data_IF_404561514199
#
_entry.id   IF_404561514199
#
_cell.length_a   1.000
_cell.length_b   1.000
_cell.length_c   1.000
_cell.angle_alpha   90.00
_cell.angle_beta   90.00
_cell.angle_gamma   90.00
#
_symmetry.space_group_name_H-M   'P 1'
#
loop_
_entity.id
_entity.type
_entity.pdbx_description
1 polymer ?
#
# COMPACT_ATOMS: atom_id res chain seq x y z
N UNK A 1 -14.11 16.74 9.70
CA UNK A 1 -12.77 16.54 9.28
C UNK A 1 -13.07 14.96 9.15
N UNK A 2 -12.44 14.53 8.65
CA UNK A 2 -11.93 13.22 7.93
C UNK A 2 -11.08 12.44 7.89
N UNK A 3 -11.13 11.02 8.47
CA UNK A 3 -10.33 10.57 9.16
C UNK A 3 -10.28 9.25 8.62
N UNK A 4 -9.09 8.77 8.15
CA UNK A 4 -8.49 7.96 7.27
C UNK A 4 -7.27 7.06 8.44
N UNK A 5 -7.72 5.49 7.70
CA UNK A 5 -6.96 4.98 8.32
C UNK A 5 -5.70 4.42 7.03
N UNK A 6 -4.17 4.38 7.49
CA UNK A 6 -3.40 3.74 6.78
C UNK A 6 -2.52 2.92 7.62
N UNK A 7 -2.76 1.30 6.77
CA UNK A 7 -2.51 -0.11 7.45
C UNK A 7 -1.08 -0.43 6.15
N UNK A 8 0.04 -0.86 7.20
CA UNK A 8 0.72 -1.43 6.29
C UNK A 8 1.43 -2.46 6.61
N UNK A 9 2.03 -3.67 5.91
CA UNK A 9 3.08 -4.21 6.23
C UNK A 9 4.21 -4.17 5.40
N UNK A 10 5.26 -4.52 6.00
CA UNK A 10 6.58 -4.18 5.68
C UNK A 10 7.60 -4.98 6.33
N UNK A 11 8.78 -5.96 5.59
CA UNK A 11 9.99 -6.63 5.87
C UNK A 11 11.14 -5.95 6.00
N UNK A 12 11.18 -4.78 5.04
CA UNK A 12 12.67 -4.02 4.82
C UNK A 12 12.79 -2.88 4.99
N UNK A 13 11.66 -2.46 5.60
CA UNK A 13 10.82 -0.29 6.25
C UNK A 13 10.78 0.42 4.81
N UNK A 14 10.92 -0.34 3.57
CA UNK A 14 10.36 0.53 2.82
C UNK A 14 9.13 0.98 2.53
N UNK A 15 8.00 -0.14 2.22
CA UNK A 15 6.47 0.49 2.53
C UNK A 15 6.07 1.12 3.66
N UNK A 16 7.09 0.92 4.91
CA UNK A 16 6.61 2.01 5.91
C UNK A 16 6.65 3.20 5.70
N UNK A 17 7.77 3.75 4.50
CA UNK A 17 8.34 5.01 4.23
C UNK A 17 7.12 5.32 3.58
N UNK A 18 6.23 4.55 2.86
CA UNK A 18 5.75 4.86 1.44
C UNK A 18 4.18 5.04 2.19
N UNK A 19 4.03 4.52 3.61
CA UNK A 19 2.57 4.51 4.12
C UNK A 19 2.94 6.05 4.89
N UNK A 20 3.93 6.08 5.24
CA UNK A 20 4.08 7.75 5.98
C UNK A 20 4.27 8.66 5.22
N UNK A 21 4.35 8.87 4.12
CA UNK A 21 4.16 10.08 2.93
C UNK A 21 2.45 10.19 2.51
N UNK A 22 2.15 8.62 1.97
CA UNK A 22 0.30 8.70 2.11
C UNK A 22 -0.48 9.68 3.27
N UNK A 23 0.36 8.81 4.41
CA UNK A 23 -0.65 9.56 5.76
C UNK A 23 -0.11 11.21 5.98
N UNK A 24 1.17 11.92 5.28
CA UNK A 24 2.07 12.84 5.66
C UNK A 24 0.79 14.20 4.64
N UNK A 25 1.05 13.31 3.41
CA UNK A 25 0.00 14.46 2.22
C UNK A 25 -1.54 14.33 2.63
N UNK A 26 -2.21 13.40 2.85
CA UNK A 26 -3.06 13.24 3.75
C UNK A 26 -3.53 14.34 4.82
N UNK A 27 -2.72 14.30 5.56
CA UNK A 27 -2.49 15.17 6.37
C UNK A 27 -2.54 16.71 6.48
N UNK A 28 -1.65 16.55 5.13
CA UNK A 28 -1.92 18.10 4.94
C UNK A 28 -2.48 18.57 4.10
N UNK A 29 -3.48 18.09 3.45
CA UNK A 29 -4.87 18.09 3.27
C UNK A 29 -6.36 18.11 4.10
N UNK A 30 -5.73 18.24 5.25
CA UNK A 30 -6.89 18.23 6.61
C UNK A 30 -7.23 17.06 7.01
N UNK A 31 -6.75 16.27 6.66
CA UNK A 31 -7.40 14.67 7.05
C UNK A 31 -6.51 14.33 8.50
N UNK A 32 -7.63 13.78 9.51
CA UNK A 32 -7.16 13.52 10.48
C UNK A 32 -6.38 11.60 9.73
N UNK A 33 -5.18 11.31 10.33
CA UNK A 33 -4.64 10.22 9.67
C UNK A 33 -3.97 9.47 10.65
N UNK A 34 -4.48 8.04 11.15
CA UNK A 34 -4.07 7.27 11.96
C UNK A 34 -3.09 5.98 11.09
N UNK A 35 -2.06 5.39 11.49
CA UNK A 35 -0.76 4.98 10.83
C UNK A 35 -0.51 3.63 11.48
N UNK A 36 -1.01 2.06 11.36
CA UNK A 36 -0.62 1.27 11.82
C UNK A 36 0.05 0.00 10.96
N UNK A 37 0.57 -0.73 11.88
CA UNK A 37 1.51 -1.99 10.95
C UNK A 37 0.93 -2.94 11.33
N UNK A 38 0.55 -3.50 10.61
CA UNK A 38 -0.63 -5.17 10.56
C UNK A 38 -0.05 -6.14 11.58
N UNK A 39 -0.40 -6.71 12.33
CA UNK A 39 0.02 -7.89 13.26
C UNK A 39 0.97 -7.25 14.50
N UNK A 40 1.19 -5.87 14.88
CA UNK A 40 1.75 -5.84 15.81
C UNK A 40 1.00 -4.87 16.78
N UNK A 41 -0.58 -4.13 16.35
CA UNK A 41 -1.69 -3.63 17.07
C UNK A 41 -2.97 -3.87 16.63
N UNK A 42 -3.51 -4.24 17.85
CA UNK A 42 -5.10 -4.44 16.82
C UNK A 42 -5.52 -2.97 16.84
N UNK A 43 -6.02 -3.40 15.31
CA UNK A 43 -6.39 -1.93 14.50
C UNK A 43 -7.59 -2.24 13.77
N UNK A 44 -8.78 -1.65 14.68
CA UNK A 44 -10.00 -1.79 13.50
C UNK A 44 -10.38 -0.78 12.60
N UNK A 45 -10.84 -0.63 11.78
CA UNK A 45 -11.35 0.19 10.46
C UNK A 45 -12.63 1.12 10.71
N UNK A 46 -13.21 0.49 11.99
CA UNK A 46 -14.24 0.90 12.13
C UNK A 46 -14.26 2.77 12.51
N UNK A 47 -14.94 3.61 12.67
CA UNK A 47 -14.80 4.95 12.58
C UNK A 47 -13.97 5.91 11.64
N UNK A 48 -13.73 5.25 10.92
CA UNK A 48 -12.90 5.59 9.46
C UNK A 48 -13.71 5.91 8.55
N UNK A 49 -13.39 6.79 7.54
CA UNK A 49 -14.03 7.58 6.67
C UNK A 49 -13.49 7.06 5.35
N UNK A 50 -12.21 6.34 5.72
CA UNK A 50 -11.63 5.63 4.29
C UNK A 50 -10.18 4.91 4.65
N UNK A 51 -9.78 4.17 4.25
CA UNK A 51 -9.14 3.05 4.61
C UNK A 51 -7.95 2.62 3.45
N UNK A 52 -6.84 3.26 3.73
CA UNK A 52 -5.49 2.49 2.81
C UNK A 52 -4.40 1.51 3.10
N UNK A 53 -4.67 0.42 2.44
CA UNK A 53 -3.80 -0.67 2.79
C UNK A 53 -2.43 -0.96 1.91
N UNK A 54 -0.96 -0.61 2.63
CA UNK A 54 0.04 -1.15 2.05
C UNK A 54 0.41 -2.10 2.12
N UNK A 55 1.21 -2.83 1.22
CA UNK A 55 1.92 -4.23 1.43
C UNK A 55 3.09 -4.32 0.19
N UNK A 56 4.04 -5.48 0.51
CA UNK A 56 5.06 -5.28 -0.23
C UNK A 56 4.80 -6.49 -1.03
N UNK A 57 4.89 -7.04 -2.05
CA UNK A 57 5.13 -8.32 -2.98
C UNK A 57 6.47 -9.07 -2.61
N UNK A 58 6.60 -10.16 -1.91
CA UNK A 58 7.64 -11.25 -1.53
C UNK A 58 7.05 -12.21 -2.18
N UNK A 59 7.79 -13.06 -3.04
CA UNK A 59 8.14 -14.13 -3.98
C UNK A 59 6.45 -14.94 -4.22
N UNK A 60 6.07 -13.16 -4.87
CA UNK A 60 4.55 -13.73 -5.35
C UNK A 60 3.48 -14.13 -4.51
N UNK A 61 3.43 -12.96 -3.87
CA UNK A 61 2.27 -13.26 -2.41
C UNK A 61 2.21 -11.85 -1.61
N UNK A 62 1.59 -11.33 -0.98
CA UNK A 62 1.48 -11.00 0.74
C UNK A 62 1.51 -11.13 1.77
N UNK A 63 2.07 -10.04 2.75
CA UNK A 63 2.47 -10.65 4.21
C UNK A 63 1.19 -11.43 4.48
N UNK A 64 1.52 -12.78 5.76
CA UNK A 64 0.49 -12.96 6.25
C UNK A 64 -0.42 -11.96 7.48
N UNK A 65 0.39 -11.25 8.06
CA UNK A 65 -0.33 -9.72 8.76
C UNK A 65 -1.24 -9.23 7.93
N UNK A 66 -0.90 -8.98 6.52
CA UNK A 66 -1.53 -7.97 5.89
C UNK A 66 -3.10 -9.07 5.31
N UNK A 67 -2.81 -9.54 4.72
CA UNK A 67 -3.64 -10.95 4.51
C UNK A 67 -5.12 -11.28 5.39
N UNK A 68 -4.70 -11.20 6.66
CA UNK A 68 -5.57 -12.16 7.75
C UNK A 68 -6.15 -10.61 8.21
N UNK A 69 -5.49 -9.74 8.19
CA UNK A 69 -5.95 -8.38 9.05
C UNK A 69 -7.05 -7.74 7.69
N UNK A 70 -6.82 -7.94 6.51
CA UNK A 70 -7.82 -7.11 5.37
C UNK A 70 -9.32 -8.69 5.15
N UNK A 71 -8.81 -9.87 5.23
CA UNK A 71 -9.79 -10.54 5.34
C UNK A 71 -10.90 -11.01 6.94
N UNK A 72 -10.45 -10.23 7.66
CA UNK A 72 -11.20 -10.48 9.08
C UNK A 72 -11.73 -8.84 9.13
N UNK A 73 -11.59 -8.12 8.47
CA UNK A 73 -12.23 -7.02 8.21
C UNK A 73 -13.17 -6.27 6.79
N UNK A 74 -12.78 -7.46 5.83
CA UNK A 74 -13.25 -7.25 5.05
C UNK A 74 -14.67 -6.80 4.79
N UNK A 75 -15.17 -7.25 5.06
CA UNK A 75 -16.83 -6.87 5.06
C UNK A 75 -17.37 -5.14 5.46
N UNK A 76 -16.26 -4.30 6.62
CA UNK A 76 -15.57 -2.96 6.68
C UNK A 76 -15.33 -2.26 5.81
N UNK A 77 -14.13 -3.05 5.02
CA UNK A 77 -13.21 -2.16 3.98
C UNK A 77 -14.49 -2.09 2.87
N UNK A 78 -15.02 -3.27 2.42
CA UNK A 78 -16.11 -2.69 1.26
C UNK A 78 -17.29 -2.38 1.63
N UNK A 79 -17.66 -1.44 2.80
CA UNK A 79 -18.64 -0.97 3.14
C UNK A 79 -18.10 0.92 2.96
N UNK A 80 -16.55 1.22 2.68
CA UNK A 80 -15.86 3.02 2.48
C UNK A 80 -15.14 2.61 1.54
N UNK A 81 -14.37 3.93 1.48
CA UNK A 81 -13.56 4.28 0.03
C UNK A 81 -12.29 3.30 0.91
N UNK A 82 -11.91 2.38 0.00
CA UNK A 82 -10.58 1.84 0.21
C UNK A 82 -9.30 1.87 -0.57
N UNK A 83 -8.01 1.84 -0.60
CA UNK A 83 -7.35 1.68 -1.98
C UNK A 83 -6.41 0.68 -1.44
N UNK A 84 -5.77 0.25 -1.59
CA UNK A 84 -4.56 -1.16 -2.16
C UNK A 84 -3.27 -0.53 -2.80
N UNK A 85 -2.37 -0.23 -2.06
CA UNK A 85 -0.78 0.10 -2.35
C UNK A 85 0.17 -0.86 -2.30
N UNK A 86 0.09 -1.82 -3.91
CA UNK A 86 0.77 -2.63 -3.88
C UNK A 86 2.59 -1.97 -3.98
N UNK A 87 3.64 -2.54 -3.34
CA UNK A 87 4.78 -2.25 -3.50
C UNK A 87 5.66 -3.23 -4.08
N UNK A 88 5.99 -3.35 -5.34
CA UNK A 88 6.84 -3.89 -6.43
C UNK A 88 7.65 -3.60 -7.08
N UNK A 89 9.03 -4.42 -6.87
CA UNK A 89 9.89 -3.73 -7.58
C UNK A 89 9.97 -4.36 -9.24
N UNK A 90 9.08 -5.21 -9.40
CA UNK A 90 8.62 -5.90 -11.03
C UNK A 90 8.00 -4.51 -11.92
N UNK A 91 7.39 -3.36 -11.29
CA UNK A 91 7.25 -2.22 -11.72
C UNK A 91 8.05 -1.74 -12.91
N UNK A 92 9.36 -1.63 -12.48
CA UNK A 92 10.55 -0.77 -13.36
C UNK A 92 10.96 -1.52 -14.09
N UNK A 93 10.11 -2.96 -14.67
CA UNK A 93 10.42 -3.28 -16.44
C UNK A 93 10.00 -2.85 -17.03
N UNK A 94 8.61 -2.16 -16.84
CA UNK A 94 8.01 -1.61 -17.72
C UNK A 94 7.40 -2.71 -19.04
N UNK A 95 7.24 -4.07 -18.57
CA UNK A 95 7.06 -5.02 -19.62
C UNK A 95 5.69 -5.34 -19.25
N UNK A 96 5.02 -6.00 -20.27
CA UNK A 96 3.63 -6.22 -20.26
C UNK A 96 3.10 -7.34 -19.51
N UNK A 97 4.04 -8.40 -19.22
CA UNK A 97 4.46 -9.93 -19.25
C UNK A 97 4.37 -9.58 -17.50
N UNK A 98 5.15 -8.50 -17.16
CA UNK A 98 5.75 -8.52 -15.61
C UNK A 98 3.97 -7.64 -14.78
N UNK A 99 3.18 -6.84 -15.89
CA UNK A 99 2.55 -5.93 -15.39
C UNK A 99 1.10 -6.96 -15.37
N UNK A 100 0.89 -7.96 -15.95
CA UNK A 100 -0.08 -9.50 -16.03
C UNK A 100 0.45 -10.01 -14.42
N UNK A 101 1.52 -10.21 -14.45
CA UNK A 101 1.71 -11.15 -13.53
C UNK A 101 1.60 -10.52 -12.11
N UNK A 102 1.73 -9.03 -11.90
CA UNK A 102 1.65 -8.31 -10.50
C UNK A 102 -0.10 -8.25 -11.10
N UNK A 103 -0.58 -7.75 -11.27
CA UNK A 103 -2.11 -8.09 -11.62
C UNK A 103 -2.88 -9.39 -11.21
N UNK A 104 -2.42 -10.40 -11.74
CA UNK A 104 -2.50 -11.44 -11.19
C UNK A 104 -2.05 -11.70 -9.74
N UNK A 105 -1.24 -11.62 -9.15
CA UNK A 105 -0.99 -11.28 -7.81
C UNK A 105 -1.89 -10.40 -7.09
N UNK A 106 -2.21 -9.17 -7.23
CA UNK A 106 -3.35 -8.79 -6.56
C UNK A 106 -4.41 -9.09 -6.97
N UNK A 107 -5.21 -9.71 -8.08
CA UNK A 107 -6.31 -10.26 -7.87
C UNK A 107 -6.62 -11.24 -7.26
N UNK A 108 -5.38 -12.25 -7.36
CA UNK A 108 -5.73 -13.71 -6.57
C UNK A 108 -5.55 -13.36 -4.64
N UNK A 109 -4.99 -11.94 -4.34
CA UNK A 109 -4.93 -11.66 -2.87
C UNK A 109 -6.43 -10.95 -2.76
N UNK A 110 -6.71 -10.23 -3.76
CA UNK A 110 -8.16 -9.59 -3.64
C UNK A 110 -9.55 -10.47 -3.02
N UNK A 111 -9.40 -11.49 -4.14
CA UNK A 111 -10.13 -13.23 -3.97
C UNK A 111 -10.08 -13.65 -3.01
N UNK A 112 -8.72 -13.62 -2.54
CA UNK A 112 -8.45 -14.52 -1.08
C UNK A 112 -9.19 -13.88 0.04
N UNK A 113 -9.06 -12.62 0.22
CA UNK A 113 -9.08 -11.76 0.88
C UNK A 113 -10.69 -11.39 1.46
N UNK A 114 -11.57 -11.44 0.01
CA UNK A 114 -12.88 -11.19 -0.14
C UNK A 114 -13.25 -9.22 -0.53
N UNK A 115 -11.96 -8.62 -0.70
CA UNK A 115 -11.61 -7.09 -0.63
C UNK A 115 -12.14 -6.60 -1.72
N UNK A 116 -12.40 -5.53 -2.10
CA UNK A 116 -12.92 -4.80 -3.46
C UNK A 116 -12.61 -3.67 -2.75
N UNK A 117 -11.23 -2.66 -2.98
CA UNK A 117 -10.65 -1.68 -2.62
C UNK A 117 -11.70 -1.21 -4.10
N UNK A 118 -11.71 0.76 -3.71
CA UNK A 118 -11.91 1.52 -5.04
C UNK A 118 -10.47 1.36 -5.86
N UNK A 119 -9.41 1.60 -5.59
CA UNK A 119 -7.96 2.12 -6.05
C UNK A 119 -7.06 1.18 -5.76
N UNK A 120 -6.46 0.47 -6.59
CA UNK A 120 -5.23 -0.40 -6.50
C UNK A 120 -4.12 0.59 -6.75
N UNK A 121 -3.25 0.64 -6.42
CA UNK A 121 -1.88 1.37 -6.76
C UNK A 121 -0.78 0.42 -6.84
N UNK A 122 -0.22 0.12 -7.80
CA UNK A 122 1.24 -0.16 -7.86
C UNK A 122 2.40 1.05 -7.43
N UNK A 123 3.09 0.29 -6.99
CA UNK A 123 4.31 1.42 -6.33
C UNK A 123 5.51 0.73 -6.29
N UNK A 124 6.79 1.49 -7.38
CA UNK A 124 8.00 1.20 -7.64
C UNK A 124 8.36 0.86 -6.25
N UNK A 125 9.26 -0.33 -5.36
CA UNK A 125 9.94 -0.64 -4.27
C UNK A 125 11.53 -0.02 -3.98
N UNK A 126 12.03 -0.67 -3.30
CA UNK A 126 13.35 -0.20 -3.29
C UNK A 126 14.63 -1.57 -2.54
N UNK A 127 15.88 -1.27 -2.80
CA UNK A 127 16.31 -2.45 -2.62
C UNK A 127 17.93 -2.20 -1.94
N UNK A 128 16.97 -2.67 -0.87
CA UNK A 128 18.12 -2.07 1.03
C UNK A 128 19.09 -2.89 0.69
N UNK A 129 20.05 -3.44 -0.12
CA UNK A 129 20.87 -4.25 -0.46
C UNK A 129 22.29 -4.58 1.00
N UNK A 130 22.28 -3.10 1.73
CA UNK A 130 22.88 -2.95 2.39
C UNK A 130 22.61 -3.89 3.49
N UNK A 131 21.26 -4.08 4.43
CA UNK A 131 20.59 -4.69 5.22
C UNK A 131 20.55 -5.86 4.56
N UNK A 132 20.83 -6.61 3.34
CA UNK A 132 21.03 -7.99 3.01
C UNK A 132 22.40 -8.56 3.62
N UNK A 133 21.70 -10.21 3.63
CA UNK A 133 23.00 -11.12 4.34
C UNK A 133 23.23 -11.34 3.12
N UNK A 134 24.58 -11.84 2.51
CA UNK A 134 25.01 -12.40 1.59
C UNK A 134 24.68 -12.89 0.41
N UNK A 135 23.90 -14.02 1.20
CA UNK A 135 22.66 -14.93 0.35
C UNK A 135 21.50 -14.41 -0.60
N UNK A 136 21.04 -13.59 0.40
CA UNK A 136 20.10 -12.76 -0.03
C UNK A 136 20.54 -11.56 -0.65
N UNK A 137 21.58 -10.72 -0.57
CA UNK A 137 21.96 -9.92 -1.89
C UNK A 137 22.37 -10.51 -3.06
N UNK A 138 22.56 -12.07 -3.21
CA UNK A 138 23.43 -12.16 -4.47
C UNK A 138 21.82 -12.82 -5.22
N UNK A 139 20.57 -13.59 -4.36
CA UNK A 139 19.45 -13.40 -4.96
C UNK A 139 18.74 -12.34 -5.76
N UNK A 140 18.89 -11.31 -4.27
CA UNK A 140 18.16 -10.61 -4.97
C UNK A 140 18.78 -9.12 -6.26
N UNK A 141 20.34 -9.22 -6.24
CA UNK A 141 21.23 -9.36 -7.48
C UNK A 141 20.82 -9.89 -8.99
N UNK A 142 20.31 -10.52 -8.64
CA UNK A 142 20.00 -11.60 -9.85
C UNK A 142 18.42 -11.35 -9.89
N UNK A 143 17.23 -11.30 -9.45
CA UNK A 143 16.27 -10.67 -9.62
C UNK A 143 16.27 -9.18 -10.07
N UNK A 144 16.86 -8.33 -9.35
CA UNK A 144 17.08 -6.96 -9.92
C UNK A 144 17.19 -6.51 -11.31
N UNK A 145 18.64 -7.67 -11.81
CA UNK A 145 19.70 -7.66 -13.06
C UNK A 145 18.45 -8.21 -13.85
N UNK A 146 17.41 -9.07 -13.76
CA UNK A 146 16.56 -9.60 -14.58
C UNK A 146 15.28 -8.60 -14.65
N UNK A 147 15.41 -7.82 -13.52
CA UNK A 147 14.30 -6.34 -13.28
C UNK A 147 14.78 -5.26 -14.25
N UNK A 148 16.00 -5.27 -14.92
CA UNK A 148 16.31 -4.03 -15.24
C UNK A 148 16.76 -3.17 -14.22
N UNK A 149 16.63 -3.43 -13.08
CA UNK A 149 17.26 -2.87 -12.05
C UNK A 149 18.92 -2.76 -11.66
N UNK A 150 19.49 -1.94 -10.63
CA UNK A 150 20.66 -2.17 -10.06
C UNK A 150 21.45 -3.24 -9.55
N UNK A 151 22.85 -3.67 -10.26
CA UNK A 151 23.08 -5.17 -9.63
C UNK A 151 24.42 -4.47 -8.58
N UNK A 152 24.79 -3.25 -8.47
CA UNK A 152 25.60 -2.94 -7.37
C UNK A 152 25.26 -2.73 -6.20
N UNK A 153 25.72 -4.35 -5.21
CA UNK A 153 25.40 -4.17 -3.93
C UNK A 153 25.92 -3.75 -2.61
N UNK A 154 26.59 -2.93 -3.19
CA UNK A 154 27.22 -1.99 -2.04
C UNK A 154 26.59 -0.84 -1.85
N UNK A 155 25.40 -0.09 -1.83
CA UNK A 155 24.63 0.68 -1.74
C UNK A 155 23.01 0.67 -2.24
N UNK A 156 22.24 0.71 -1.31
CA UNK A 156 20.88 0.79 -1.24
C UNK A 156 20.35 2.03 -2.39
N UNK A 157 19.27 0.88 -3.61
CA UNK A 157 18.26 1.86 -4.48
C UNK A 157 16.90 1.95 -4.06
N UNK A 158 16.56 2.89 -4.32
CA UNK A 158 15.26 3.55 -4.26
C UNK A 158 14.57 4.19 -5.76
N UNK A 159 13.48 3.24 -6.05
CA UNK A 159 12.58 3.74 -7.21
C UNK A 159 11.61 4.26 -7.34
N UNK A 160 10.97 4.54 -5.68
CA UNK A 160 9.74 4.89 -6.02
C UNK A 160 9.67 6.76 -6.53
N UNK A 161 8.91 6.73 -7.39
CA UNK A 161 8.20 8.11 -7.24
C UNK A 161 7.21 8.63 -6.32
N UNK A 162 7.98 9.59 -5.44
CA UNK A 162 7.50 10.24 -4.63
C UNK A 162 6.03 11.22 -5.01
N UNK A 163 6.34 11.74 -6.42
CA UNK A 163 5.09 12.78 -6.89
C UNK A 163 4.27 11.83 -6.60
N UNK A 164 4.37 10.47 -7.64
CA UNK A 164 3.19 10.13 -7.73
C UNK A 164 2.27 9.22 -6.97
N UNK A 165 2.96 8.65 -5.46
CA UNK A 165 2.54 8.84 -4.12
C UNK A 165 1.74 9.70 -3.40
N UNK A 166 2.03 10.85 -3.87
CA UNK A 166 1.54 12.03 -3.31
C UNK A 166 0.50 12.28 -4.46
N UNK A 167 0.46 12.34 -5.85
CA UNK A 167 -0.73 12.40 -6.10
C UNK A 167 -1.72 11.66 -5.78
N UNK A 168 -1.49 10.48 -5.76
CA UNK A 168 -2.40 9.37 -5.23
C UNK A 168 -2.88 9.61 -3.82
N UNK A 169 -2.21 9.96 -3.14
CA UNK A 169 -2.48 10.05 -1.56
C UNK A 169 -3.85 11.60 -1.86
N UNK A 170 -3.51 12.49 -2.51
CA UNK A 170 -4.42 13.70 -2.86
C UNK A 170 -5.92 12.87 -3.41
N UNK A 171 -5.91 11.83 -4.28
CA UNK A 171 -7.17 11.69 -5.18
C UNK A 171 -7.99 10.93 -4.16
N UNK A 172 -7.08 9.72 -3.55
CA UNK A 172 -7.87 9.13 -2.66
C UNK A 172 -7.89 9.73 -1.05
N UNK A 173 -7.56 10.87 -0.79
CA UNK A 173 -8.33 11.67 0.14
C UNK A 173 -9.66 12.46 -0.54
N UNK A 174 -9.97 12.97 -1.80
CA UNK A 174 -10.93 13.71 -1.97
C UNK A 174 -12.17 12.69 -2.44
N UNK A 175 -11.65 11.32 -2.68
CA UNK A 175 -12.62 10.21 -2.44
C UNK A 175 -12.96 9.84 -1.29
N UNK A 176 -12.38 9.67 -0.01
CA UNK A 176 -12.81 9.85 1.37
C UNK A 176 -13.53 11.06 2.22
N UNK A 177 -13.04 11.98 1.31
CA UNK A 177 -13.91 13.29 1.76
C UNK A 177 -15.85 13.41 1.13
N UNK A 178 -15.74 12.75 0.00
CA UNK A 178 -17.00 12.81 -0.80
C UNK A 178 -17.54 11.66 -0.43
N UNK A 179 -17.37 10.74 0.52
CA UNK A 179 -17.97 9.83 1.08
C UNK A 179 -18.33 9.96 2.55
N UNK A 180 -17.57 10.95 3.52
CA UNK A 180 -18.20 11.16 4.54
C UNK A 180 -18.74 12.61 4.93
N UNK A 181 -19.06 13.57 3.70
CA UNK A 181 -20.06 14.18 3.50
C UNK A 181 -21.52 13.59 2.93
N UNK A 182 -21.09 12.39 2.06
CA UNK A 182 -22.33 11.48 1.88
C UNK A 182 -22.82 11.01 3.63
N UNK A 183 -22.21 10.45 3.66
CA UNK A 183 -22.42 9.59 5.13
C UNK A 183 -23.23 10.28 6.18
N UNK A 184 -22.84 11.37 6.58
CA UNK A 184 -23.10 12.48 7.50
C UNK A 184 -24.21 12.70 7.42
N UNK A 185 -25.24 12.46 8.79
CA UNK A 185 -26.62 12.96 8.86
C UNK A 185 -27.19 13.89 8.38
N UNK A 186 -27.93 14.15 7.61
CA UNK A 186 -28.50 15.52 7.30
C UNK A 186 -28.97 16.32 8.74
N UNK A 187 -28.17 17.34 9.12
CA UNK A 187 -29.05 18.32 10.32
C UNK A 187 -30.15 18.79 9.85
N UNK A 188 -31.19 18.30 10.54
CA UNK A 188 -32.76 18.57 10.89
C UNK A 188 -32.23 20.17 11.18
N UNK A 189 -32.87 20.97 10.86
CA UNK A 189 -32.54 22.39 11.35
C UNK A 189 -33.96 22.72 11.91
N UNK A 190 -33.94 22.44 13.35
CA UNK A 190 -35.41 22.69 13.36
C UNK A 190 -35.81 24.33 13.99
#
# INVERSE_FOLDING_TARGET
>A
MTRILVVYGTTDGHTAKVADAIAGTLRAHGAAVDVYRAGRTHCLPDGYDGVVVAAPVRGGKYLTSIRRWVHAHAAVLNAKPTAFVSVCLGILQHDQAVDRTLKTIIDKFLVETGWHPAVTKPVAGALPYTRYNWLIRHVMKRIAGKAGGDVDTTRDYEYTDWQDVRTFAEQFGVLADRHATASAPAMVTM
#
